data_IF_411871710294
#
_entry.id   IF_411871710294
#
_cell.length_a   1.000
_cell.length_b   1.000
_cell.length_c   1.000
_cell.angle_alpha   90.00
_cell.angle_beta   90.00
_cell.angle_gamma   90.00
#
_symmetry.space_group_name_H-M   'P 1'
#
loop_
_entity.id
_entity.type
_entity.pdbx_description
1 polymer ?
#
# COMPACT_ATOMS: atom_id res chain seq x y z
N UNK A 1 -31.98 -9.21 39.06
CA UNK A 1 -30.56 -9.84 38.36
C UNK A 1 -30.30 -9.88 36.60
N UNK A 2 -31.44 -9.79 35.82
CA UNK A 2 -31.12 -10.10 34.59
C UNK A 2 -31.04 -8.70 33.84
N UNK A 3 -31.06 -7.45 34.08
CA UNK A 3 -30.66 -6.03 33.02
C UNK A 3 -29.21 -5.95 33.19
N UNK A 4 -28.84 -6.17 34.57
CA UNK A 4 -26.95 -5.84 34.06
C UNK A 4 -26.46 -6.92 33.64
N UNK A 5 -26.71 -8.33 33.39
CA UNK A 5 -26.28 -8.82 32.33
C UNK A 5 -25.95 -8.57 31.13
N UNK A 6 -27.09 -8.04 30.65
CA UNK A 6 -27.81 -7.68 29.54
C UNK A 6 -27.04 -6.20 29.13
N UNK A 7 -26.83 -5.51 29.39
CA UNK A 7 -25.24 -4.09 29.72
C UNK A 7 -24.11 -4.42 29.45
N UNK A 8 -23.88 -5.45 30.17
CA UNK A 8 -22.26 -6.35 30.19
C UNK A 8 -22.38 -6.83 28.89
N UNK A 9 -23.13 -7.42 28.40
CA UNK A 9 -23.09 -8.14 26.98
C UNK A 9 -22.78 -7.22 25.73
N UNK A 10 -23.83 -6.64 25.97
CA UNK A 10 -23.91 -5.58 24.92
C UNK A 10 -22.69 -4.83 24.73
N UNK A 11 -21.68 -4.02 25.81
CA UNK A 11 -20.42 -3.67 25.65
C UNK A 11 -19.76 -4.75 25.18
N UNK A 12 -19.56 -5.95 25.73
CA UNK A 12 -18.64 -6.50 25.30
C UNK A 12 -18.64 -6.91 23.41
N UNK A 13 -20.00 -7.21 23.57
CA UNK A 13 -20.28 -7.31 21.98
C UNK A 13 -20.15 -6.38 21.09
N UNK A 14 -20.12 -5.09 21.33
CA UNK A 14 -19.85 -3.47 20.67
C UNK A 14 -18.51 -3.68 20.49
N UNK A 15 -17.72 -3.63 21.70
CA UNK A 15 -16.09 -3.59 21.46
C UNK A 15 -15.65 -4.74 21.03
N UNK A 16 -15.89 -5.81 20.87
CA UNK A 16 -15.77 -6.80 19.81
C UNK A 16 -15.79 -6.52 17.99
N UNK A 17 -16.78 -6.26 17.75
CA UNK A 17 -17.42 -5.89 16.99
C UNK A 17 -16.74 -4.44 16.43
N UNK A 18 -16.25 -3.96 17.16
CA UNK A 18 -15.26 -2.76 16.50
C UNK A 18 -14.14 -2.47 16.22
N UNK A 19 -13.60 -3.71 17.68
CA UNK A 19 -12.02 -4.41 17.56
C UNK A 19 -11.84 -5.07 16.10
N UNK A 20 -12.81 -5.83 15.91
CA UNK A 20 -12.82 -7.04 14.34
C UNK A 20 -13.25 -5.93 13.40
N UNK A 21 -13.49 -4.96 13.08
CA UNK A 21 -13.78 -3.85 12.14
C UNK A 21 -12.20 -3.32 11.81
N UNK A 22 -11.77 -2.70 12.49
CA UNK A 22 -10.03 -2.22 12.72
C UNK A 22 -9.42 -3.11 12.70
N UNK A 23 -9.46 -4.55 13.03
CA UNK A 23 -8.45 -5.21 12.17
C UNK A 23 -9.18 -5.68 10.74
N UNK A 24 -9.87 -6.06 9.89
CA UNK A 24 -10.44 -6.00 8.45
C UNK A 24 -9.80 -4.41 8.23
N UNK A 25 -10.09 -3.35 8.69
CA UNK A 25 -9.53 -2.35 7.66
C UNK A 25 -8.30 -2.29 7.94
N UNK A 26 -7.40 -2.49 8.81
CA UNK A 26 -6.04 -2.56 9.26
C UNK A 26 -5.04 -3.51 8.20
N UNK A 27 -5.75 -4.94 7.97
CA UNK A 27 -5.03 -5.61 7.70
C UNK A 27 -5.32 -5.55 5.63
N UNK A 28 -6.36 -5.07 5.24
CA UNK A 28 -6.34 -4.32 3.86
C UNK A 28 -5.42 -3.18 3.65
N UNK A 29 -5.59 -2.18 4.85
CA UNK A 29 -4.66 -0.92 4.76
C UNK A 29 -3.15 -1.17 4.19
N UNK A 30 -2.96 -2.70 4.66
CA UNK A 30 -1.20 -2.79 4.93
C UNK A 30 -1.01 -3.70 3.35
N UNK A 31 -2.07 -4.25 3.09
CA UNK A 31 -1.77 -5.29 1.44
C UNK A 31 -2.28 -4.31 0.22
N UNK A 32 -3.30 -3.21 0.47
CA UNK A 32 -3.85 -2.16 -0.49
C UNK A 32 -2.82 -1.61 -1.50
N UNK A 33 -1.60 -1.26 -0.94
CA UNK A 33 -1.00 -0.36 -1.90
C UNK A 33 -0.19 -1.40 -2.86
N UNK A 34 -0.18 -2.58 -2.32
CA UNK A 34 0.97 -4.02 -3.43
C UNK A 34 -0.04 -4.15 -4.44
N UNK A 35 -1.46 -3.89 -4.59
CA UNK A 35 -2.09 -4.05 -5.82
C UNK A 35 -2.07 -2.77 -7.01
N UNK A 36 -1.48 -3.33 -8.02
CA UNK A 36 -0.77 -2.63 -9.19
C UNK A 36 -2.53 -1.89 -9.96
N UNK A 37 -2.37 -0.44 -9.15
CA UNK A 37 -2.79 0.63 -10.17
C UNK A 37 -3.78 0.43 -11.08
N UNK A 38 -4.21 -0.83 -11.46
CA UNK A 38 -5.26 -0.55 -12.87
C UNK A 38 -6.27 -1.32 -11.99
N UNK A 39 -7.77 -0.62 -11.97
CA UNK A 39 -8.85 -1.02 -11.51
C UNK A 39 -9.39 -2.40 -11.06
N UNK A 40 -9.43 -2.78 -10.10
CA UNK A 40 -10.44 -3.41 -9.24
C UNK A 40 -10.86 -5.01 -9.90
N UNK A 41 -11.17 -5.23 -11.43
CA UNK A 41 -11.72 -6.23 -11.86
C UNK A 41 -11.18 -7.50 -11.99
N UNK A 42 -9.54 -7.80 -12.76
CA UNK A 42 -9.04 -8.80 -12.77
C UNK A 42 -8.00 -9.20 -12.09
N UNK A 43 -7.14 -8.06 -11.43
CA UNK A 43 -5.71 -8.50 -11.16
C UNK A 43 -5.71 -8.68 -9.04
N UNK A 44 -6.90 -8.14 -8.62
CA UNK A 44 -6.82 -7.39 -7.04
C UNK A 44 -7.68 -8.62 -6.41
N UNK A 45 -7.90 -9.66 -6.97
CA UNK A 45 -8.70 -11.08 -6.25
C UNK A 45 -7.26 -11.78 -5.66
N UNK A 46 -5.83 -11.56 -6.20
CA UNK A 46 -5.24 -12.38 -5.40
C UNK A 46 -4.78 -11.68 -3.95
N UNK A 47 -4.86 -9.98 -4.37
CA UNK A 47 -4.40 -9.47 -2.92
C UNK A 47 -5.14 -9.19 -1.42
N UNK A 48 -6.55 -9.28 -2.02
CA UNK A 48 -8.15 -9.43 -1.98
C UNK A 48 -7.84 -10.57 -1.04
N UNK A 49 -7.33 -11.55 -1.79
CA UNK A 49 -7.25 -13.37 -0.79
C UNK A 49 -6.70 -13.10 -0.18
N UNK A 50 -5.55 -12.76 -0.52
CA UNK A 50 -4.42 -12.94 0.47
C UNK A 50 -4.56 -11.92 1.71
N UNK A 51 -5.47 -10.89 1.41
CA UNK A 51 -5.54 -9.89 3.08
C UNK A 51 -6.73 -10.42 3.59
N UNK A 52 -7.62 -11.04 2.88
CA UNK A 52 -8.89 -12.19 3.59
C UNK A 52 -8.20 -13.09 4.34
N UNK A 53 -7.64 -13.73 4.00
CA UNK A 53 -6.66 -15.17 3.88
C UNK A 53 -5.85 -14.64 5.25
N UNK A 54 -4.91 -13.61 5.22
CA UNK A 54 -4.26 -13.23 6.71
C UNK A 54 -5.69 -12.93 7.45
N UNK A 55 -6.37 -12.28 7.32
CA UNK A 55 -7.46 -11.71 8.15
C UNK A 55 -7.94 -13.41 9.32
N UNK A 56 -8.26 -14.30 7.84
CA UNK A 56 -9.12 -15.43 8.83
C UNK A 56 -8.08 -16.25 9.43
N UNK A 57 -6.81 -15.91 8.91
CA UNK A 57 -5.86 -16.96 9.70
C UNK A 57 -5.66 -15.75 11.44
N UNK A 58 -5.99 -14.85 11.20
CA UNK A 58 -5.90 -14.50 12.67
C UNK A 58 -7.37 -14.83 13.40
N UNK A 59 -8.20 -14.54 12.43
CA UNK A 59 -9.69 -14.28 12.72
C UNK A 59 -9.83 -16.33 13.19
N UNK A 60 -9.33 -16.88 12.45
CA UNK A 60 -9.64 -18.26 12.55
C UNK A 60 -9.44 -18.55 14.42
N UNK A 61 -8.01 -19.07 14.74
CA UNK A 61 -7.52 -19.15 15.86
C UNK A 61 -8.34 -17.98 17.38
N UNK A 62 -8.38 -16.64 16.80
CA UNK A 62 -8.98 -16.14 17.32
C UNK A 62 -10.88 -16.49 18.12
N UNK A 63 -11.40 -16.67 16.91
CA UNK A 63 -12.58 -17.34 17.32
C UNK A 63 -12.76 -18.79 17.61
N UNK A 64 -11.64 -19.83 17.31
CA UNK A 64 -11.83 -21.28 18.57
C UNK A 64 -11.09 -20.60 20.04
N UNK A 65 -10.51 -19.83 20.28
CA UNK A 65 -10.40 -19.18 21.38
C UNK A 65 -11.05 -18.95 22.13
N UNK A 66 -12.10 -18.35 21.66
CA UNK A 66 -13.35 -17.63 21.99
C UNK A 66 -14.53 -18.80 21.78
N UNK A 67 -14.55 -19.84 21.06
CA UNK A 67 -15.48 -20.52 21.12
C UNK A 67 -15.27 -21.47 22.14
N UNK A 68 -13.91 -21.84 22.65
CA UNK A 68 -13.55 -22.76 24.07
C UNK A 68 -14.17 -22.29 24.93
N UNK A 69 -13.96 -20.72 25.17
CA UNK A 69 -14.47 -19.67 25.75
C UNK A 69 -15.88 -19.41 26.39
N UNK A 70 -17.00 -20.02 25.88
CA UNK A 70 -18.20 -20.34 25.31
C UNK A 70 -18.66 -18.79 25.47
N UNK A 71 -17.93 -17.93 24.88
CA UNK A 71 -18.21 -16.83 24.36
C UNK A 71 -19.36 -16.95 22.59
N UNK A 72 -20.44 -16.09 23.05
CA UNK A 72 -21.54 -16.66 22.26
C UNK A 72 -21.98 -15.99 20.29
N UNK A 73 -20.43 -14.91 19.96
CA UNK A 73 -20.32 -14.20 18.36
C UNK A 73 -19.24 -14.28 17.91
N UNK A 74 -18.64 -15.61 17.59
CA UNK A 74 -17.70 -15.41 16.60
C UNK A 74 -18.04 -15.30 15.04
N UNK A 75 -18.88 -15.41 14.52
CA UNK A 75 -19.54 -14.65 13.48
C UNK A 75 -19.38 -13.29 13.20
N UNK A 76 -19.85 -12.61 14.15
CA UNK A 76 -19.70 -11.31 14.32
C UNK A 76 -18.61 -10.70 13.95
N UNK A 77 -17.49 -11.38 14.71
CA UNK A 77 -15.84 -11.05 14.50
C UNK A 77 -15.51 -10.70 12.24
N UNK A 78 -16.17 -12.17 12.08
CA UNK A 78 -15.71 -12.29 10.83
C UNK A 78 -16.60 -11.09 9.60
N UNK A 79 -18.06 -11.05 10.28
CA UNK A 79 -18.81 -10.23 9.25
C UNK A 79 -18.17 -8.55 9.83
N UNK A 80 -17.65 -8.63 10.92
CA UNK A 80 -17.35 -6.69 10.97
C UNK A 80 -15.95 -6.82 10.28
N UNK A 81 -15.14 -7.75 10.42
CA UNK A 81 -14.07 -7.48 9.72
C UNK A 81 -14.18 -7.15 8.30
N UNK A 82 -15.09 -8.16 7.37
CA UNK A 82 -15.31 -8.32 5.77
C UNK A 82 -15.84 -6.57 5.96
N UNK A 83 -16.70 -6.47 6.66
CA UNK A 83 -16.88 -4.65 6.48
C UNK A 83 -16.10 -3.58 6.66
N UNK A 84 -14.83 -3.54 7.57
CA UNK A 84 -13.85 -3.45 7.60
C UNK A 84 -13.31 -3.00 6.39
N UNK A 85 -13.00 -4.10 5.91
CA UNK A 85 -12.32 -3.94 4.43
C UNK A 85 -12.65 -3.54 3.13
N UNK A 86 -14.60 -3.40 3.00
CA UNK A 86 -15.67 -3.17 2.53
C UNK A 86 -15.09 -1.69 2.38
N UNK A 87 -15.55 -1.05 3.53
CA UNK A 87 -15.13 -0.08 3.72
C UNK A 87 -14.43 0.74 3.63
N UNK A 88 -12.96 0.45 3.60
CA UNK A 88 -11.71 0.63 3.31
C UNK A 88 -11.38 1.00 1.82
N UNK A 89 -11.99 -0.58 0.88
CA UNK A 89 -11.97 -0.06 -0.75
C UNK A 89 -13.21 1.26 -1.10
N UNK A 90 -13.90 1.32 -0.15
CA UNK A 90 -14.56 2.63 -0.34
C UNK A 90 -14.03 3.92 -0.14
N UNK A 91 -13.62 4.26 0.74
CA UNK A 91 -12.62 5.36 1.29
C UNK A 91 -11.27 5.73 1.04
N UNK A 92 -10.65 4.66 0.51
CA UNK A 92 -9.23 4.42 0.34
C UNK A 92 -9.26 3.84 -1.11
N UNK A 93 -9.80 4.50 -2.10
CA UNK A 93 -9.63 4.26 -3.99
C UNK A 93 -8.04 4.43 -4.21
N UNK A 94 -8.10 3.43 -5.25
CA UNK A 94 -6.60 3.08 -5.99
C UNK A 94 -5.77 4.49 -6.27
N UNK A 95 -6.43 5.45 -6.78
CA UNK A 95 -5.85 6.54 -6.90
C UNK A 95 -4.82 7.44 -5.70
N UNK A 96 -6.05 6.80 -4.61
CA UNK A 96 -4.95 7.74 -3.27
C UNK A 96 -4.20 6.74 -2.88
N UNK A 97 -3.91 5.54 -3.21
CA UNK A 97 -2.86 4.66 -2.63
C UNK A 97 -1.36 5.38 -3.66
N UNK A 98 -1.36 5.73 -4.19
CA UNK A 98 -0.01 6.70 -5.21
C UNK A 98 0.23 8.25 -4.76
N UNK A 99 1.34 8.22 -4.65
CA UNK A 99 2.15 9.88 -4.28
C UNK A 99 2.44 10.20 -5.36
N UNK A 100 1.96 11.55 -5.99
CA UNK A 100 2.81 12.01 -7.23
C UNK A 100 4.21 12.60 -6.41
N UNK A 101 5.20 12.70 -7.48
CA UNK A 101 6.24 13.15 -7.30
C UNK A 101 6.02 14.75 -7.07
N UNK A 102 7.29 15.56 -5.80
CA UNK A 102 6.86 17.03 -5.64
C UNK A 102 7.46 17.24 -6.88
N UNK A 103 7.12 18.74 -7.37
CA UNK A 103 8.29 19.56 -7.72
C UNK A 103 10.16 19.45 -7.69
N UNK A 104 9.93 19.70 -6.05
CA UNK A 104 11.26 19.45 -5.81
C UNK A 104 12.33 18.09 -5.81
N UNK A 105 11.03 17.47 -6.31
CA UNK A 105 11.90 15.70 -6.06
C UNK A 105 12.35 15.90 -7.89
N UNK A 106 11.29 16.03 -8.41
CA UNK A 106 11.66 15.91 -9.56
C UNK A 106 13.13 16.72 -10.29
N UNK A 107 13.17 18.58 -9.52
CA UNK A 107 13.94 19.07 -9.77
C UNK A 107 15.38 18.71 -9.45
N UNK A 108 15.44 17.44 -7.80
CA UNK A 108 16.71 17.02 -7.56
C UNK A 108 16.89 15.99 -8.20
N UNK A 109 15.73 14.94 -8.89
CA UNK A 109 16.79 13.96 -10.03
C UNK A 109 17.02 14.77 -11.33
N UNK A 110 16.19 15.60 -11.74
CA UNK A 110 17.28 16.21 -12.96
C UNK A 110 18.37 16.80 -12.93
N UNK A 111 18.71 17.18 -11.51
CA UNK A 111 19.91 17.43 -11.15
C UNK A 111 21.05 16.09 -10.80
N UNK A 112 20.55 15.48 -10.19
CA UNK A 112 21.17 14.15 -10.33
C UNK A 112 21.55 13.36 -11.40
N UNK A 113 20.72 13.22 -12.53
CA UNK A 113 20.86 12.76 -14.03
C UNK A 113 22.04 13.45 -14.81
N UNK A 114 21.87 14.96 -14.68
CA UNK A 114 22.51 15.33 -15.44
C UNK A 114 23.89 15.64 -15.00
N UNK A 115 24.20 15.14 -13.64
CA UNK A 115 25.44 14.86 -12.56
C UNK A 115 25.98 13.58 -13.22
N UNK A 116 25.12 12.66 -13.82
CA UNK A 116 25.51 11.43 -14.26
C UNK A 116 25.59 11.04 -15.76
N UNK A 117 25.56 12.17 -16.36
CA UNK A 117 25.66 12.84 -18.09
C UNK A 117 24.35 12.27 -18.63
N UNK A 118 23.39 12.93 -18.33
CA UNK A 118 22.03 12.29 -19.25
C UNK A 118 22.39 13.74 -19.80
N UNK A 119 21.59 13.36 -21.39
CA UNK A 119 22.07 14.25 -22.14
C UNK A 119 21.07 15.21 -22.93
N UNK A 120 20.81 16.31 -22.98
CA UNK A 120 19.92 17.13 -23.47
C UNK A 120 18.66 16.78 -24.41
N UNK A 121 18.92 15.88 -25.03
CA UNK A 121 18.51 15.36 -26.33
C UNK A 121 17.48 14.13 -25.89
N UNK A 122 17.32 13.97 -24.06
CA UNK A 122 16.49 12.58 -23.84
C UNK A 122 15.77 13.08 -22.70
N UNK A 123 14.71 12.37 -22.72
CA UNK A 123 13.78 13.24 -21.80
C UNK A 123 13.56 12.00 -20.81
N UNK A 124 12.64 12.27 -19.33
CA UNK A 124 12.93 11.51 -18.05
C UNK A 124 11.39 11.88 -17.79
N UNK A 125 10.87 10.99 -16.79
CA UNK A 125 9.77 11.09 -16.15
C UNK A 125 10.27 10.53 -14.49
N UNK A 126 9.39 10.85 -13.72
CA UNK A 126 9.50 10.23 -12.57
C UNK A 126 8.29 9.65 -12.07
N UNK A 127 8.01 8.11 -12.05
CA UNK A 127 7.06 7.64 -11.55
C UNK A 127 6.13 7.50 -10.19
N UNK A 128 5.01 8.00 -10.09
CA UNK A 128 4.39 7.76 -8.95
C UNK A 128 4.35 6.54 -8.23
N UNK A 129 5.14 7.02 -7.09
CA UNK A 129 5.20 5.77 -6.31
C UNK A 129 3.99 5.13 -5.24
N UNK A 130 4.24 3.71 -4.67
CA UNK A 130 3.52 3.65 -3.84
C UNK A 130 3.34 4.25 -2.53
N UNK A 131 2.35 4.36 -1.75
CA UNK A 131 2.40 4.65 -0.11
C UNK A 131 2.38 3.42 0.36
N UNK A 132 3.35 3.34 1.27
CA UNK A 132 3.14 1.98 2.52
C UNK A 132 2.80 3.02 4.02
N UNK A 133 2.67 1.79 4.84
CA UNK A 133 2.25 2.11 6.18
C UNK A 133 3.54 2.82 6.74
N UNK A 134 3.17 4.04 7.49
CA UNK A 134 4.07 4.66 8.17
C UNK A 134 4.85 5.32 7.13
N UNK A 135 4.59 5.98 5.73
CA UNK A 135 4.76 6.63 5.02
C UNK A 135 5.76 7.74 4.91
N UNK A 136 5.58 8.35 6.01
CA UNK A 136 6.01 10.00 6.59
C UNK A 136 7.52 9.67 7.09
N UNK A 137 7.32 8.16 7.58
CA UNK A 137 8.89 7.65 8.24
C UNK A 137 9.53 6.92 7.38
N UNK A 138 8.92 6.21 6.22
CA UNK A 138 9.43 5.66 5.80
C UNK A 138 10.30 5.82 4.67
N UNK A 139 11.42 4.89 3.51
CA UNK A 139 12.46 5.62 2.58
C UNK A 139 11.22 5.40 1.58
N UNK A 140 11.62 6.07 0.56
CA UNK A 140 11.00 6.58 -0.91
C UNK A 140 11.67 6.77 -1.66
N UNK A 141 11.21 5.50 -2.33
CA UNK A 141 11.55 5.12 -3.53
C UNK A 141 11.03 5.26 -5.08
N UNK A 142 11.08 5.89 -5.64
CA UNK A 142 10.50 6.99 -6.62
C UNK A 142 11.63 5.96 -7.98
N UNK A 143 10.73 5.53 -8.99
CA UNK A 143 11.25 5.09 -9.93
C UNK A 143 11.45 6.19 -11.48
N UNK A 144 12.50 6.29 -12.05
CA UNK A 144 12.81 7.29 -12.73
C UNK A 144 13.05 6.39 -14.27
N UNK A 145 12.21 6.88 -15.16
CA UNK A 145 12.24 6.18 -16.34
C UNK A 145 12.86 7.26 -17.31
N UNK A 146 13.85 7.20 -17.59
CA UNK A 146 14.81 7.94 -18.91
C UNK A 146 14.42 7.86 -20.64
N UNK A 147 13.99 7.93 -20.97
CA UNK A 147 13.37 7.89 -22.40
C UNK A 147 14.26 8.36 -23.79
N UNK A 148 14.75 7.81 -24.93
CA UNK A 148 15.48 8.46 -25.30
C UNK A 148 14.73 8.78 -27.13
N UNK A 149 15.63 9.12 -27.87
CA UNK A 149 14.51 9.77 -29.25
C UNK A 149 14.23 8.35 -30.04
N UNK A 150 14.00 6.78 -29.81
CA UNK A 150 14.22 5.86 -30.42
C UNK A 150 12.94 5.23 -29.50
N UNK A 151 12.06 4.79 -30.20
CA UNK A 151 11.04 4.42 -29.59
C UNK A 151 11.04 2.78 -29.19
N UNK A 152 11.21 2.27 -28.18
CA UNK A 152 11.34 1.33 -27.23
C UNK A 152 12.80 1.22 -26.36
N UNK A 153 13.42 2.09 -26.44
CA UNK A 153 14.40 2.40 -25.51
C UNK A 153 14.23 3.08 -24.57
N UNK A 154 14.71 2.68 -23.01
CA UNK A 154 14.02 3.34 -21.73
C UNK A 154 15.48 2.98 -21.16
N UNK A 155 16.24 3.77 -20.71
CA UNK A 155 17.26 3.48 -18.86
C UNK A 155 15.89 3.78 -17.98
N UNK A 156 16.25 2.71 -16.40
CA UNK A 156 15.27 2.69 -15.48
C UNK A 156 16.38 2.97 -14.34
N UNK A 157 15.83 4.03 -13.50
CA UNK A 157 16.71 4.76 -12.36
C UNK A 157 15.54 4.78 -11.18
N UNK A 158 16.52 4.74 -10.08
CA UNK A 158 15.25 4.29 -8.49
C UNK A 158 16.27 5.97 -7.63
N UNK A 159 15.40 6.79 -7.49
CA UNK A 159 16.03 8.08 -6.58
C UNK A 159 14.78 7.32 -5.42
N UNK A 160 16.14 7.27 -4.32
CA UNK A 160 16.01 6.63 -3.14
C UNK A 160 16.17 7.97 -1.56
N UNK A 161 15.00 8.16 -1.19
CA UNK A 161 15.00 9.67 -0.36
C UNK A 161 14.09 9.70 0.72
N UNK A 162 15.13 9.62 1.84
CA UNK A 162 14.90 9.09 3.12
C UNK A 162 15.18 10.87 3.76
N UNK A 163 13.98 11.76 4.32
CA UNK A 163 13.87 13.07 5.55
C UNK A 163 14.86 14.14 4.73
N UNK A 164 14.51 14.38 3.01
CA UNK A 164 14.82 15.08 2.00
C UNK A 164 16.13 15.06 1.61
N UNK A 165 17.20 14.05 2.26
CA UNK A 165 18.06 13.60 1.34
C UNK A 165 17.86 12.62 0.79
N UNK A 166 18.29 11.99 -0.36
CA UNK A 166 18.11 10.75 -1.61
C UNK A 166 19.45 11.11 -2.52
N UNK A 167 19.77 9.79 -2.73
CA UNK A 167 20.70 9.12 -4.00
C UNK A 167 19.92 8.51 -5.33
N UNK A 168 20.34 8.66 -6.34
CA UNK A 168 20.18 7.81 -8.13
C UNK A 168 20.65 6.75 -7.45
N UNK A 169 20.56 6.00 -7.98
CA UNK A 169 21.01 4.66 -7.65
C UNK A 169 20.63 3.86 -9.43
N UNK A 170 20.83 2.73 -10.06
CA UNK A 170 20.85 2.09 -11.56
C UNK A 170 21.44 0.96 -11.07
N UNK A 171 20.27 0.09 -11.73
CA UNK A 171 21.04 -1.48 -11.72
C UNK A 171 21.85 -1.89 -12.82
N UNK A 172 23.13 -1.41 -12.85
CA UNK A 172 23.68 -1.49 -14.31
C UNK A 172 24.70 -0.28 -14.69
N UNK A 173 25.47 -0.30 -15.71
CA UNK A 173 26.18 0.90 -16.62
C UNK A 173 25.21 2.09 -16.77
N UNK A 174 25.24 2.87 -16.83
CA UNK A 174 24.47 4.01 -17.58
C UNK A 174 25.09 3.93 -18.76
N UNK A 175 24.72 3.58 -20.17
CA UNK A 175 25.07 3.51 -21.30
C UNK A 175 24.06 5.04 -22.29
N UNK A 176 24.22 5.86 -22.05
CA UNK A 176 23.60 6.79 -22.48
C UNK A 176 23.52 6.95 -24.16
N UNK A 177 24.09 5.91 -25.07
CA UNK A 177 24.42 6.01 -25.90
C UNK A 177 23.39 4.94 -26.84
N UNK A 178 22.67 4.16 -25.91
CA UNK A 178 21.05 3.68 -26.11
C UNK A 178 20.23 4.33 -26.06
N UNK A 179 20.04 5.94 -25.96
CA UNK A 179 19.08 6.17 -26.44
C UNK A 179 19.28 7.81 -26.95
N UNK A 180 20.32 7.64 -27.34
CA UNK A 180 20.78 8.33 -28.75
C UNK A 180 20.49 7.98 -30.01
#
# INVERSE_FOLDING_TARGET
MKRTNRVVYLKSWLIQSALSLLVGGWVFYICAPHSWGVGIVFQEIIYGVISLGISLAILIPTAILFFKGRKKYPFSILIFSIIGCLLLVYFYPANYRYSAPSEAISNKVEALLIDKGMPSTVDFQVIRRKKVPFDIFAEHNWEVEVSGNKAGEYLYFYYIERFGEGELVTYGESNWSKLN
#
